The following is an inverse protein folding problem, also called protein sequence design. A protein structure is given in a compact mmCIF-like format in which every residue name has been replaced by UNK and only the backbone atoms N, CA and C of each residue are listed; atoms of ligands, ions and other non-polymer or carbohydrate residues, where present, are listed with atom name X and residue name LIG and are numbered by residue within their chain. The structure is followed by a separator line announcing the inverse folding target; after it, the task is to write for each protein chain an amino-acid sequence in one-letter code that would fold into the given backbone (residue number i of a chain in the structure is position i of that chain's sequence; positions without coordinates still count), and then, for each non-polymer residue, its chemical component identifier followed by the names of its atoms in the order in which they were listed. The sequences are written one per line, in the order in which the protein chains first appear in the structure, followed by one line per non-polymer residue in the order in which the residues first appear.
data_IF_778226544522
#
_entry.id   IF_778226544522
#
_cell.length_a   1.000
_cell.length_b   1.000
_cell.length_c   1.000
_cell.angle_alpha   90.00
_cell.angle_beta   90.00
_cell.angle_gamma   90.00
#
_symmetry.space_group_name_H-M   'P 1'
#
loop_
_entity.id
_entity.type
_entity.pdbx_description
1 polymer ?
#
# COMPACT_ATOMS: atom_id res chain seq x y z
N UNK A 1 -17.04 13.17 17.91
CA UNK A 1 -16.86 11.92 17.49
C UNK A 1 -15.56 11.72 17.29
N UNK A 2 -14.39 10.91 17.29
CA UNK A 2 -13.23 10.65 16.99
C UNK A 2 -13.83 9.20 16.29
N UNK A 3 -13.19 9.26 14.95
CA UNK A 3 -13.20 7.97 14.41
C UNK A 3 -11.78 7.66 14.02
N UNK A 4 -11.36 6.29 15.00
CA UNK A 4 -9.88 5.45 14.18
C UNK A 4 -9.56 4.99 12.56
N UNK A 5 -8.69 5.56 12.36
CA UNK A 5 -8.06 4.92 10.94
C UNK A 5 -6.88 3.39 11.66
N UNK A 6 -6.74 3.00 11.36
CA UNK A 6 -5.78 1.82 11.18
C UNK A 6 -4.52 2.11 10.15
N UNK A 7 -3.57 2.12 10.73
CA UNK A 7 -2.31 2.95 9.78
C UNK A 7 -1.59 1.15 9.32
N UNK A 8 -2.10 0.54 8.60
CA UNK A 8 -2.29 -0.84 8.15
C UNK A 8 -3.07 -0.67 6.67
N UNK A 9 -2.32 -1.61 5.99
CA UNK A 9 -3.09 -2.46 4.81
C UNK A 9 -3.68 -1.21 3.68
N UNK A 10 -4.71 -0.59 3.36
CA UNK A 10 -5.37 0.38 2.13
C UNK A 10 -5.39 1.69 3.03
N UNK A 11 -4.60 1.63 3.82
CA UNK A 11 -4.35 3.10 4.66
C UNK A 11 -3.56 3.83 3.58
N UNK A 12 -2.73 3.49 3.15
CA UNK A 12 -1.56 3.72 2.27
C UNK A 12 -2.21 4.33 1.00
N UNK A 13 -3.63 3.59 0.22
CA UNK A 13 -3.92 4.15 -0.67
C UNK A 13 -5.34 5.42 -0.32
N UNK A 14 -6.06 4.73 0.52
CA UNK A 14 -6.99 5.13 0.77
C UNK A 14 -7.43 6.52 1.86
N UNK A 15 -6.06 6.42 2.94
CA UNK A 15 -6.59 7.33 3.78
C UNK A 15 -6.84 8.68 3.49
N UNK A 16 -6.12 9.76 3.00
CA UNK A 16 -6.24 11.23 2.70
C UNK A 16 -7.92 11.33 2.83
N UNK A 17 -8.64 10.17 1.42
CA UNK A 17 -9.55 10.35 1.10
C UNK A 17 -10.60 10.33 2.36
N UNK A 18 -10.39 9.45 3.38
CA UNK A 18 -11.46 8.69 4.43
C UNK A 18 -11.13 10.00 5.27
N UNK A 19 -9.68 10.60 5.80
CA UNK A 19 -9.90 11.69 6.88
C UNK A 19 -10.26 13.18 6.16
N UNK A 20 -10.43 13.77 4.71
CA UNK A 20 -11.38 14.66 4.50
C UNK A 20 -12.46 14.34 4.49
N UNK A 21 -13.03 13.11 4.56
CA UNK A 21 -14.41 12.64 4.45
C UNK A 21 -15.09 12.78 5.82
N UNK A 22 -14.50 12.12 6.65
CA UNK A 22 -14.70 12.06 8.62
C UNK A 22 -14.49 14.38 8.92
N UNK A 23 -14.04 13.97 8.43
CA UNK A 23 -13.51 15.39 9.25
C UNK A 23 -14.55 16.82 8.81
N UNK A 24 -14.74 16.77 7.44
CA UNK A 24 -15.93 17.50 6.37
C UNK A 24 -16.84 17.58 7.19
N UNK A 25 -17.15 15.88 8.07
CA UNK A 25 -18.24 15.34 8.76
C UNK A 25 -18.62 15.98 10.10
N UNK A 26 -17.29 16.59 10.51
CA UNK A 26 -17.23 16.86 11.96
C UNK A 26 -16.66 16.15 12.92
N UNK A 27 -15.99 15.44 12.58
CA UNK A 27 -15.24 14.18 12.89
C UNK A 27 -14.03 14.17 13.34
N UNK A 28 -13.35 13.79 14.69
CA UNK A 28 -12.07 13.61 14.65
C UNK A 28 -11.55 12.27 13.91
N UNK A 29 -10.50 12.68 13.28
CA UNK A 29 -10.12 11.44 12.81
C UNK A 29 -8.27 10.78 13.47
N UNK A 30 -8.33 9.79 14.37
CA UNK A 30 -7.48 9.21 14.79
C UNK A 30 -6.28 8.52 14.40
N UNK A 31 -5.14 8.40 14.35
CA UNK A 31 -4.31 6.86 13.89
C UNK A 31 -4.05 6.42 14.46
N UNK A 32 -3.90 5.08 14.40
CA UNK A 32 -3.09 3.99 15.30
C UNK A 32 -1.44 4.97 15.12
N UNK A 33 -0.77 4.27 16.36
CA UNK A 33 0.49 4.47 16.89
C UNK A 33 1.43 3.90 15.22
N UNK A 34 2.72 4.64 14.69
CA UNK A 34 3.26 4.17 13.80
C UNK A 34 3.58 2.20 14.41
N UNK A 35 3.86 1.13 13.48
CA UNK A 35 4.04 0.47 13.17
C UNK A 35 5.54 -0.04 14.85
N UNK A 36 5.08 -0.94 15.67
CA UNK A 36 6.65 -0.97 16.46
C UNK A 36 6.67 -2.97 16.95
N UNK A 37 7.28 -3.24 17.69
CA UNK A 37 7.33 -4.86 18.09
C UNK A 37 6.16 -5.16 18.88
N UNK A 38 5.92 -4.05 19.50
CA UNK A 38 4.83 -4.16 20.48
C UNK A 38 3.57 -4.51 19.18
N UNK A 39 3.14 -3.42 18.45
CA UNK A 39 2.29 -3.46 17.66
C UNK A 39 1.90 -4.69 16.87
N UNK A 40 3.06 -5.09 16.45
CA UNK A 40 3.17 -6.85 15.92
C UNK A 40 3.04 -7.80 16.58
N UNK A 41 3.50 -8.07 18.12
CA UNK A 41 3.30 -8.93 18.87
C UNK A 41 1.77 -9.02 19.63
N UNK A 42 1.41 -7.72 19.89
CA UNK A 42 -0.17 -7.21 20.26
C UNK A 42 -1.18 -8.55 18.86
N UNK A 43 -0.77 -7.84 18.01
CA UNK A 43 -1.41 -8.37 16.61
C UNK A 43 -1.35 -10.04 16.87
N UNK A 44 -0.12 -10.52 16.89
CA UNK A 44 0.29 -11.99 16.86
C UNK A 44 -0.72 -12.69 17.37
N UNK A 45 -0.86 -12.07 18.85
CA UNK A 45 -1.53 -12.99 19.72
C UNK A 45 -3.25 -13.02 19.06
N UNK A 46 -3.43 -12.36 18.54
CA UNK A 46 -4.94 -12.47 18.21
C UNK A 46 -5.40 -12.84 16.78
N UNK A 47 -4.34 -12.69 15.96
CA UNK A 47 -5.13 -12.83 14.79
C UNK A 47 -4.33 -14.44 14.49
N UNK A 48 -5.69 -15.19 13.40
CA UNK A 48 -5.38 -16.59 13.12
C UNK A 48 -3.53 -16.92 12.27
N UNK A 49 -3.09 -18.11 12.78
CA UNK A 49 -2.03 -18.50 11.77
C UNK A 49 -1.65 -18.24 10.24
N UNK A 50 -2.74 -18.58 9.96
CA UNK A 50 -3.11 -18.81 8.21
C UNK A 50 -2.77 -17.14 7.55
N UNK A 51 -3.04 -16.52 8.62
CA UNK A 51 -2.86 -14.55 8.10
C UNK A 51 -1.84 -14.04 7.68
N UNK A 52 -1.81 -13.31 6.59
CA UNK A 52 -0.33 -12.88 6.20
C UNK A 52 0.11 -11.51 7.08
N UNK A 53 1.69 -11.53 7.13
CA UNK A 53 1.90 -10.45 7.82
C UNK A 53 1.65 -9.58 8.25
N UNK A 54 1.03 -9.05 7.11
CA UNK A 54 0.40 -7.68 7.08
C UNK A 54 -1.12 -7.66 7.57
N UNK A 55 -1.65 -8.60 7.58
CA UNK A 55 -2.83 -8.91 8.82
C UNK A 55 -2.52 -8.74 10.22
N UNK A 56 -1.72 -9.60 10.66
CA UNK A 56 -1.14 -10.02 12.00
C UNK A 56 -0.99 -8.48 12.17
N UNK A 57 -0.44 -7.77 11.76
CA UNK A 57 0.11 -6.43 11.81
C UNK A 57 -1.09 -5.45 12.48
N UNK A 58 -2.36 -5.86 11.39
CA UNK A 58 -3.71 -4.66 11.45
C UNK A 58 -4.16 -4.88 12.51
N UNK A 59 -4.38 -6.45 13.31
CA UNK A 59 -5.23 -6.51 14.16
C UNK A 59 -4.35 -5.59 15.55
N UNK A 60 -3.23 -5.64 15.66
CA UNK A 60 -2.15 -4.89 16.32
C UNK A 60 -2.18 -3.41 16.32
N UNK A 61 -2.72 -2.85 15.11
CA UNK A 61 -3.65 -1.54 15.27
C UNK A 61 -4.68 -1.55 15.15
N UNK A 62 -5.65 -1.97 15.10
CA UNK A 62 -6.78 -1.86 15.54
C UNK A 62 -6.62 -1.65 17.64
N UNK A 63 -6.11 -2.57 17.74
CA UNK A 63 -6.28 -2.96 19.02
C UNK A 63 -5.04 -1.89 19.82
N UNK A 64 -4.37 -0.93 19.16
CA UNK A 64 -3.89 0.13 19.27
C UNK A 64 -4.56 1.54 19.33
N UNK A 65 -5.71 1.13 18.50
CA UNK A 65 -7.00 2.33 18.48
C UNK A 65 -8.05 2.02 19.52
N UNK A 66 -8.09 0.55 20.35
CA UNK A 66 -9.14 0.66 21.11
C UNK A 66 -8.77 1.49 22.30
N UNK A 67 -9.86 2.03 22.79
CA UNK A 67 -10.03 3.11 23.95
C UNK A 67 -9.69 4.35 23.80
N UNK A 68 -9.11 4.47 22.47
CA UNK A 68 -8.50 6.17 21.85
C UNK A 68 -9.66 6.78 20.67
N UNK A 69 -10.83 6.21 20.83
CA UNK A 69 -11.68 6.30 19.98
C UNK A 69 -13.11 5.46 19.88
N UNK A 70 -14.50 6.45 19.40
CA UNK A 70 -15.84 6.10 19.69
C UNK A 70 -16.45 5.01 18.37
N UNK A 71 -15.62 5.30 17.34
CA UNK A 71 -15.31 3.99 16.47
C UNK A 71 -14.04 4.07 15.43
N UNK A 72 -13.93 2.70 15.35
CA UNK A 72 -13.00 2.02 13.66
C UNK A 72 -13.79 1.83 12.86
N UNK A 73 -13.14 2.91 11.83
CA UNK A 73 -13.36 2.49 10.57
C UNK A 73 -12.52 1.48 10.04
N UNK A 74 -13.67 0.15 9.45
CA UNK A 74 -12.62 -0.89 8.91
C UNK A 74 -14.00 -0.72 7.40
N UNK A 75 -13.78 -0.84 6.10
CA UNK A 75 -14.92 -1.13 5.17
C UNK A 75 -14.14 -2.38 4.96
N UNK A 76 -15.48 -3.17 4.44
CA UNK A 76 -15.26 -4.80 3.89
C UNK A 76 -15.02 -4.29 1.83
N UNK A 77 -13.63 -4.89 2.28
CA UNK A 77 -13.10 -4.20 0.27
C UNK A 77 -13.39 -5.81 -0.13
N UNK A 78 -14.65 -5.70 -1.09
CA UNK A 78 -14.94 -6.96 -1.95
C UNK A 78 -14.23 -6.56 -3.58
N UNK A 79 -14.73 -5.22 -3.90
CA UNK A 79 -13.91 -4.78 -5.07
C UNK A 79 -13.47 -3.11 -5.28
N UNK A 80 -12.71 -2.66 -5.52
CA UNK A 80 -12.34 -1.23 -6.01
C UNK A 80 -12.25 -0.77 -7.45
N UNK A 81 -12.43 -1.92 -8.11
CA UNK A 81 -12.50 -1.84 -9.80
C UNK A 81 -13.58 -2.96 -10.94
N UNK A 82 -14.14 -2.60 -11.83
CA UNK A 82 -14.95 -3.45 -12.26
C UNK A 82 -14.38 -4.47 -12.79
N UNK A 83 -15.22 -5.89 -13.07
CA UNK A 83 -14.78 -6.98 -13.08
C UNK A 83 -13.03 -7.67 -12.45
N UNK A 84 -13.08 -6.81 -11.23
CA UNK A 84 -11.92 -7.42 -10.54
C UNK A 84 -12.29 -7.37 -9.22
N UNK A 85 -11.35 -8.24 -8.38
CA UNK A 85 -11.69 -8.11 -6.61
C UNK A 85 -10.39 -7.51 -5.72
N UNK A 86 -10.27 -7.83 -4.90
CA UNK A 86 -9.19 -7.93 -4.19
C UNK A 86 -8.84 -9.10 -3.08
N UNK A 87 -7.70 -8.94 -2.61
CA UNK A 87 -7.41 -10.41 -1.85
C UNK A 87 -8.34 -10.69 -0.81
N UNK A 88 -8.69 -12.00 -0.90
CA UNK A 88 -9.73 -12.76 -0.32
C UNK A 88 -9.60 -12.10 1.42
N UNK A 89 -8.64 -12.00 2.01
CA UNK A 89 -8.23 -11.82 3.06
C UNK A 89 -8.50 -10.20 3.87
N UNK A 90 -8.91 -9.61 2.99
CA UNK A 90 -9.62 -8.15 3.14
C UNK A 90 -11.47 -8.31 2.49
N UNK A 91 -11.50 -9.18 1.93
CA UNK A 91 -13.08 -9.76 2.68
C UNK A 91 -13.33 -10.35 3.77
N UNK A 92 -12.52 -10.59 4.15
CA UNK A 92 -12.93 -11.55 5.77
C UNK A 92 -12.21 -10.52 6.79
N UNK A 93 -11.57 -9.32 6.26
CA UNK A 93 -11.08 -8.70 7.41
C UNK A 93 -12.17 -7.86 8.54
N UNK A 94 -12.88 -7.47 8.14
CA UNK A 94 -14.06 -7.00 9.51
C UNK A 94 -14.86 -8.05 10.14
N UNK A 95 -14.86 -9.35 9.20
CA UNK A 95 -15.30 -10.23 10.37
C UNK A 95 -14.41 -10.98 11.18
N UNK A 96 -13.04 -10.85 10.84
CA UNK A 96 -11.86 -11.41 12.07
C UNK A 96 -11.64 -10.35 13.06
N UNK A 97 -11.98 -9.15 12.69
CA UNK A 97 -12.03 -8.06 13.91
C UNK A 97 -12.80 -8.08 14.40
N UNK A 98 -14.06 -8.45 14.37
CA UNK A 98 -15.25 -8.37 14.87
C UNK A 98 -15.24 -9.51 16.56
N UNK A 99 -14.42 -10.81 16.06
CA UNK A 99 -14.26 -11.40 16.97
C UNK A 99 -13.37 -10.77 18.51
N UNK A 100 -12.67 -10.04 18.39
CA UNK A 100 -11.53 -9.51 19.35
C UNK A 100 -12.90 -8.63 20.08
N UNK A 101 -12.73 -8.64 21.70
CA UNK A 101 -13.10 -8.09 23.00
C UNK A 101 -12.51 -6.83 23.17
N UNK A 102 -13.59 -5.99 23.60
CA UNK A 102 -13.01 -4.79 24.32
C UNK A 102 -12.54 -3.60 23.03
N UNK A 103 -13.47 -4.02 21.82
CA UNK A 103 -13.27 -2.75 20.76
C UNK A 103 -14.67 -1.87 20.77
N UNK A 104 -14.33 -0.78 20.34
CA UNK A 104 -15.28 0.27 20.27
C UNK A 104 -16.00 -0.27 18.63
N UNK A 105 -17.32 0.68 18.34
CA UNK A 105 -18.35 0.05 17.34
C UNK A 105 -17.00 -0.13 16.21
N UNK A 106 -17.74 -1.10 15.42
CA UNK A 106 -17.01 -0.75 13.65
C UNK A 106 -18.10 -0.25 13.03
N UNK A 107 -17.10 0.38 12.25
CA UNK A 107 -18.05 1.44 11.34
C UNK A 107 -17.76 0.75 9.74
N UNK A 108 -18.26 -0.48 9.57
CA UNK A 108 -17.92 -1.74 8.66
C UNK A 108 -19.12 -1.73 7.26
N UNK A 109 -18.08 -0.97 6.51
CA UNK A 109 -19.30 -1.05 4.83
C UNK A 109 -19.10 -1.88 3.92
N UNK A 110 -20.00 -2.05 3.14
CA UNK A 110 -19.42 -3.09 1.54
C UNK A 110 -18.82 -2.03 0.75
N UNK A 111 -17.66 -1.99 0.65
CA UNK A 111 -17.50 -1.41 -0.77
C UNK A 111 -16.42 -2.68 -1.91
N UNK A 112 -17.89 -2.29 -3.14
CA UNK A 112 -17.96 -3.72 -3.84
C UNK A 112 -18.36 -2.77 -5.38
N UNK A 113 -17.47 -2.51 -5.90
CA UNK A 113 -17.21 -2.10 -7.21
C UNK A 113 -17.24 -2.74 -8.41
N UNK A 114 -17.97 -3.97 -8.25
CA UNK A 114 -17.29 -5.12 -9.10
C UNK A 114 -18.05 -5.43 -10.56
N UNK A 115 -19.51 -4.76 -10.31
CA UNK A 115 -20.49 -4.03 -11.38
C UNK A 115 -20.64 -3.23 -11.41
N UNK A 116 -21.13 -2.25 -12.82
CA UNK A 116 -21.21 -0.74 -13.31
C UNK A 116 -22.53 -0.16 -12.53
N UNK A 117 -22.91 -0.86 -11.66
CA UNK A 117 -24.75 -0.43 -11.54
C UNK A 117 -24.58 -0.17 -9.91
N UNK A 118 -23.45 -0.57 -9.22
CA UNK A 118 -22.90 0.02 -8.17
C UNK A 118 -22.39 1.34 -7.79
N UNK A 119 -23.24 2.58 -7.09
CA UNK A 119 -22.74 3.96 -7.07
C UNK A 119 -21.66 3.92 -5.80
N UNK A 120 -20.36 4.20 -5.84
CA UNK A 120 -19.56 4.31 -4.44
C UNK A 120 -19.63 5.67 -3.61
N UNK A 121 -20.90 6.48 -4.10
CA UNK A 121 -21.34 7.27 -3.28
C UNK A 121 -22.68 6.85 -2.31
N UNK A 122 -23.17 5.82 -2.89
CA UNK A 122 -24.23 5.02 -2.10
C UNK A 122 -23.97 4.83 -0.46
N UNK A 123 -22.38 3.85 -0.44
CA UNK A 123 -21.63 3.43 -0.10
C UNK A 123 -20.76 4.78 1.19
N UNK A 124 -20.57 5.84 0.34
CA UNK A 124 -20.22 6.96 1.30
C UNK A 124 -21.58 7.69 1.95
N UNK A 125 -22.44 7.82 1.49
CA UNK A 125 -23.98 8.23 1.82
C UNK A 125 -24.27 7.25 3.22
N UNK A 126 -24.38 6.00 2.86
CA UNK A 126 -24.45 4.78 4.23
C UNK A 126 -24.06 5.41 5.38
N UNK A 127 -22.31 5.64 5.05
CA UNK A 127 -21.50 5.90 6.39
C UNK A 127 -21.93 7.44 6.57
N UNK A 128 -21.89 8.20 5.81
CA UNK A 128 -22.35 9.48 6.08
C UNK A 128 -23.42 9.98 6.86
N UNK A 129 -24.13 9.34 6.67
CA UNK A 129 -25.57 9.35 7.60
C UNK A 129 -25.47 9.09 8.83
N UNK A 130 -24.54 8.28 9.54
CA UNK A 130 -24.24 7.79 10.80
C UNK A 130 -23.82 9.43 11.13
N UNK A 131 -23.23 10.09 10.75
CA UNK A 131 -23.04 11.39 11.15
C UNK A 131 -23.26 12.89 10.91
N UNK A 132 -24.22 12.55 10.45
CA UNK A 132 -25.50 14.09 10.23
C UNK A 132 -26.78 13.66 8.97
N UNK A 133 -27.94 13.86 9.11
CA UNK A 133 -29.17 13.62 8.00
C UNK A 133 -28.65 14.80 7.16
N UNK A 134 -27.88 15.64 6.86
CA UNK A 134 -27.64 16.08 6.08
C UNK A 134 -27.00 15.52 4.72
N UNK A 135 -28.20 15.17 3.67
CA UNK A 135 -27.46 15.03 2.51
C UNK A 135 -26.67 15.35 1.17
N UNK A 136 -27.03 17.01 1.61
CA UNK A 136 -25.84 18.34 1.04
C UNK A 136 -24.31 18.00 1.59
N UNK A 137 -24.40 18.20 2.88
CA UNK A 137 -23.45 18.26 3.61
C UNK A 137 -22.28 16.64 3.49
N UNK A 138 -23.52 15.70 3.17
CA UNK A 138 -22.50 14.54 2.65
C UNK A 138 -22.11 14.56 1.58
N UNK A 139 -22.36 15.01 0.85
CA UNK A 139 -22.34 15.38 -0.98
C UNK A 139 -20.97 15.96 -0.89
N UNK A 140 -20.84 17.17 -0.27
CA UNK A 140 -19.71 17.99 -0.14
C UNK A 140 -18.81 17.00 0.28
N UNK A 141 -18.56 16.81 1.57
CA UNK A 141 -17.21 15.77 1.78
C UNK A 141 -17.19 14.92 0.76
N UNK A 142 -17.75 14.05 0.23
CA UNK A 142 -17.43 12.94 -0.71
C UNK A 142 -16.61 13.58 -2.04
N UNK A 143 -16.94 14.88 -2.21
CA UNK A 143 -16.41 15.42 -3.58
C UNK A 143 -15.37 16.05 -3.56
N UNK A 144 -15.19 16.72 -1.72
CA UNK A 144 -13.72 17.12 -0.83
C UNK A 144 -12.73 15.65 -1.16
N UNK A 145 -13.00 14.51 -0.85
CA UNK A 145 -12.50 13.61 -0.05
C UNK A 145 -12.31 13.00 -1.62
N UNK A 146 -12.37 12.75 -2.57
CA UNK A 146 -12.47 12.87 -3.61
C UNK A 146 -11.17 13.55 -4.48
N UNK A 147 -11.29 15.20 -4.80
CA UNK A 147 -10.35 15.79 -4.80
C UNK A 147 -9.21 15.22 -4.13
N UNK A 148 -9.22 15.20 -2.75
CA UNK A 148 -7.65 15.24 -2.19
C UNK A 148 -7.32 13.80 -2.53
N UNK A 149 -8.03 12.83 -2.74
CA UNK A 149 -7.59 11.34 -2.96
C UNK A 149 -6.72 12.02 -4.90
N UNK A 150 -7.73 12.66 -5.51
CA UNK A 150 -6.87 13.38 -6.86
C UNK A 150 -5.71 13.76 -6.46
N UNK A 151 -5.54 14.55 -5.56
CA UNK A 151 -4.13 15.54 -5.72
C UNK A 151 -3.07 14.61 -4.65
N UNK A 152 -3.68 13.54 -3.71
CA UNK A 152 -2.96 12.83 -3.52
C UNK A 152 -1.94 11.72 -4.75
N UNK A 153 -2.96 11.16 -5.58
CA UNK A 153 -2.43 10.43 -6.55
C UNK A 153 -1.55 11.31 -7.26
N UNK A 154 -1.90 12.39 -7.86
CA UNK A 154 -0.79 13.34 -8.68
C UNK A 154 0.63 13.19 -8.04
N UNK A 155 0.62 13.44 -6.45
CA UNK A 155 2.26 14.14 -5.67
C UNK A 155 2.60 12.59 -5.83
N UNK A 156 2.01 11.53 -5.50
CA UNK A 156 2.57 10.12 -5.66
C UNK A 156 3.26 10.08 -6.99
N UNK A 157 2.77 10.39 -8.62
CA UNK A 157 3.24 9.93 -9.80
C UNK A 157 4.49 11.20 -10.30
N UNK A 158 4.46 12.29 -9.31
CA UNK A 158 5.60 13.39 -8.99
C UNK A 158 7.01 12.52 -9.06
N UNK A 159 6.60 11.45 -7.79
CA UNK A 159 7.64 10.70 -7.87
C UNK A 159 7.87 10.70 -6.06
N UNK A 160 6.74 11.53 -5.06
CA UNK A 160 6.67 10.93 -3.78
C UNK A 160 6.29 10.01 -2.95
N UNK A 161 6.60 9.91 -2.03
CA UNK A 161 6.11 8.65 -1.24
C UNK A 161 4.95 8.85 -0.41
N UNK A 162 3.77 8.02 -0.26
CA UNK A 162 2.80 8.30 0.58
C UNK A 162 3.00 9.08 2.01
N UNK A 163 4.25 9.14 2.72
CA UNK A 163 4.27 10.20 4.23
C UNK A 163 5.13 11.61 3.76
N UNK A 164 5.97 11.87 2.35
CA UNK A 164 5.93 12.89 2.13
C UNK A 164 4.53 13.43 1.18
N UNK A 165 3.85 12.74 0.48
CA UNK A 165 2.23 13.74 0.10
C UNK A 165 1.55 13.93 0.99
N UNK A 166 1.43 12.76 1.69
CA UNK A 166 0.37 13.74 3.15
C UNK A 166 0.85 14.90 3.82
N UNK A 167 2.13 15.08 3.87
CA UNK A 167 3.12 16.17 3.96
C UNK A 167 2.59 17.40 3.72
N UNK A 168 2.81 17.01 2.29
CA UNK A 168 2.84 18.30 1.44
C UNK A 168 0.73 18.81 1.63
N UNK A 169 -0.13 17.79 1.56
CA UNK A 169 -1.73 17.76 1.41
C UNK A 169 -1.97 18.74 3.22
N UNK A 170 -0.75 18.55 4.09
CA UNK A 170 -1.21 19.38 5.72
C UNK A 170 -0.35 20.62 5.39
N UNK A 171 0.10 20.77 4.58
CA UNK A 171 0.84 22.35 3.89
C UNK A 171 2.11 22.33 5.38
N UNK A 172 2.49 20.98 5.43
CA UNK A 172 3.39 21.05 6.39
C UNK A 172 5.10 20.85 5.93
N UNK A 173 5.48 20.69 4.49
CA UNK A 173 6.20 21.30 3.23
C UNK A 173 5.89 21.41 2.20
N UNK A 174 6.41 22.51 1.21
CA UNK A 174 6.69 22.22 -0.09
C UNK A 174 6.34 21.26 -1.21
N UNK A 175 5.93 21.74 -2.17
CA UNK A 175 6.09 20.70 -3.17
C UNK A 175 7.51 20.15 -3.83
N UNK A 176 8.08 20.61 -3.12
CA UNK A 176 9.61 19.76 -3.70
C UNK A 176 10.05 18.46 -3.64
N UNK A 177 10.14 17.98 -4.94
CA UNK A 177 10.61 16.70 -5.04
C UNK A 177 11.89 16.92 -4.55
N UNK A 178 12.56 15.64 -4.24
CA UNK A 178 13.94 15.48 -3.66
C UNK A 178 14.41 15.08 -4.48
N UNK A 179 15.55 16.07 -4.63
CA UNK A 179 16.70 16.14 -6.23
C UNK A 179 17.67 15.45 -5.76
N UNK A 180 17.68 13.95 -6.00
CA UNK A 180 18.66 13.48 -5.78
C UNK A 180 19.43 12.95 -6.94
N UNK A 181 20.98 13.40 -7.28
CA UNK A 181 20.97 12.55 -8.87
C UNK A 181 21.67 11.43 -8.17
N UNK A 182 20.47 10.08 -8.29
CA UNK A 182 21.29 8.96 -8.10
C UNK A 182 21.98 7.96 -9.32
N UNK A 183 23.25 6.99 -8.53
CA UNK A 183 24.02 6.39 -9.29
C UNK A 183 22.88 5.11 -9.98
N UNK A 184 22.13 4.85 -9.39
CA UNK A 184 21.06 3.75 -9.70
C UNK A 184 20.01 4.38 -9.43
N UNK A 185 19.04 3.34 -10.34
CA UNK A 185 17.39 3.54 -10.68
C UNK A 185 16.88 2.46 -10.04
N UNK A 186 16.56 2.04 -8.98
CA UNK A 186 16.19 0.81 -8.57
C UNK A 186 14.28 0.98 -8.12
N UNK A 187 13.62 -0.31 -9.22
CA UNK A 187 12.73 -0.44 -8.61
C UNK A 187 11.95 -1.12 -7.53
N UNK A 188 11.10 -0.62 -6.35
CA UNK A 188 10.57 -1.33 -5.69
C UNK A 188 9.27 -1.64 -5.85
N UNK A 189 9.09 -3.09 -6.07
CA UNK A 189 7.39 -3.32 -6.24
C UNK A 189 6.79 -4.31 -5.37
N UNK A 190 5.84 -3.93 -4.73
CA UNK A 190 4.98 -4.97 -3.78
C UNK A 190 3.93 -4.25 -3.83
N UNK A 191 3.17 -4.54 -2.12
CA UNK A 191 2.13 -3.91 -2.00
C UNK A 191 2.18 -2.86 -0.69
N UNK A 192 1.96 -1.59 -1.10
CA UNK A 192 2.59 -0.56 -0.14
C UNK A 192 2.37 -0.63 1.33
N UNK A 193 1.81 -1.60 1.81
CA UNK A 193 2.07 -1.81 3.44
C UNK A 193 3.06 -2.67 3.71
N UNK A 194 3.88 -3.25 2.71
CA UNK A 194 4.97 -3.91 2.86
C UNK A 194 6.05 -3.41 2.41
N UNK A 195 5.85 -1.94 1.92
CA UNK A 195 6.73 -0.79 1.69
C UNK A 195 7.22 0.28 2.30
N UNK A 196 6.15 0.74 2.78
CA UNK A 196 6.24 1.64 3.58
C UNK A 196 5.88 2.09 4.66
N UNK A 197 5.38 1.12 5.26
CA UNK A 197 5.85 0.44 6.63
C UNK A 197 6.94 0.18 7.50
N UNK A 198 7.56 1.56 7.85
CA UNK A 198 8.86 1.09 8.09
C UNK A 198 9.81 0.18 9.47
N UNK A 199 8.17 -0.48 9.97
CA UNK A 199 8.83 -1.34 10.64
C UNK A 199 9.08 -2.70 10.08
N UNK A 200 7.70 -3.22 9.40
CA UNK A 200 7.87 -4.06 8.88
C UNK A 200 8.64 -4.38 7.52
N UNK A 201 8.74 -3.34 6.45
CA UNK A 201 9.76 -3.06 5.76
C UNK A 201 11.58 -2.73 6.18
N UNK A 202 11.66 -2.87 7.66
CA UNK A 202 12.72 -2.35 8.43
C UNK A 202 13.41 -0.86 7.39
N UNK A 203 12.80 0.18 7.15
CA UNK A 203 12.79 0.87 6.49
C UNK A 203 13.39 0.92 4.95
N UNK A 204 13.15 -0.23 4.29
CA UNK A 204 13.83 0.06 3.02
C UNK A 204 13.90 0.61 2.16
N UNK A 205 13.05 1.77 1.98
CA UNK A 205 12.97 1.96 0.82
C UNK A 205 14.11 3.50 1.76
N UNK A 206 14.51 4.20 2.74
CA UNK A 206 15.19 4.39 3.58
C UNK A 206 16.84 4.19 2.87
N UNK A 207 16.66 2.86 3.70
CA UNK A 207 17.40 2.01 3.44
C UNK A 207 18.55 2.28 1.66
N UNK A 208 17.86 1.54 0.58
CA UNK A 208 18.10 2.10 -0.74
C UNK A 208 18.59 3.27 -0.95
N UNK A 209 17.71 4.30 -0.58
CA UNK A 209 18.32 5.24 -0.80
C UNK A 209 19.98 6.37 0.17
N UNK A 210 19.99 5.67 1.35
CA UNK A 210 21.04 5.62 1.82
C UNK A 210 22.59 5.08 1.00
N UNK A 211 22.47 4.07 0.53
CA UNK A 211 23.23 3.17 -0.18
C UNK A 211 23.44 3.55 -1.64
N UNK A 212 22.45 4.81 -2.03
CA UNK A 212 22.85 5.61 -3.31
C UNK A 212 21.84 5.68 -4.49
N UNK A 213 20.84 4.35 -4.17
CA UNK A 213 19.62 4.22 -5.31
C UNK A 213 18.30 5.01 -5.22
N UNK A 214 18.02 5.73 -6.26
CA UNK A 214 16.63 6.15 -6.42
C UNK A 214 15.50 5.05 -6.37
N UNK A 215 14.58 5.37 -5.68
CA UNK A 215 13.71 4.22 -5.51
C UNK A 215 12.17 4.75 -6.21
N UNK A 216 11.85 3.75 -7.10
CA UNK A 216 10.76 4.06 -7.75
C UNK A 216 10.00 2.86 -7.48
N UNK A 217 8.48 2.95 -7.04
CA UNK A 217 7.46 2.12 -7.16
C UNK A 217 6.12 2.20 -8.26
N UNK A 218 5.21 1.32 -8.13
CA UNK A 218 4.02 1.06 -8.32
C UNK A 218 3.30 2.50 -8.12
N UNK A 219 3.34 3.34 -7.25
CA UNK A 219 2.88 4.50 -6.98
C UNK A 219 2.73 5.65 -7.64
N UNK A 220 4.36 5.49 -8.39
CA UNK A 220 4.53 6.83 -9.24
C UNK A 220 4.27 6.89 -10.39
N UNK A 221 3.37 5.30 -10.55
CA UNK A 221 3.19 4.63 -12.23
C UNK A 221 2.01 5.01 -12.33
N UNK A 222 0.90 6.07 -13.42
CA UNK A 222 -0.08 6.44 -13.86
C UNK A 222 -0.79 4.87 -14.16
N UNK A 223 -2.21 4.79 -13.26
CA UNK A 223 -3.27 4.02 -13.81
C UNK A 223 -3.20 3.36 -15.20
N UNK A 224 -3.23 4.27 -16.24
CA UNK A 224 -3.05 4.13 -17.61
C UNK A 224 -1.90 3.10 -18.44
N UNK A 225 -0.93 3.54 -17.71
CA UNK A 225 0.03 2.79 -18.08
C UNK A 225 0.31 1.05 -16.98
N UNK A 226 -0.20 1.03 -16.09
CA UNK A 226 0.11 0.04 -14.82
C UNK A 226 -0.67 -1.05 -15.96
N UNK A 227 -2.27 -0.51 -16.14
CA UNK A 227 -3.22 -1.52 -16.91
C UNK A 227 -2.37 -1.74 -18.44
N UNK A 228 -2.32 -1.21 -19.27
CA UNK A 228 -1.59 -1.32 -20.45
C UNK A 228 -0.36 -2.21 -20.75
N UNK A 229 0.70 -2.34 -19.44
CA UNK A 229 1.56 -3.11 -19.35
C UNK A 229 1.03 -4.31 -18.52
N UNK A 230 -0.02 -4.66 -17.54
CA UNK A 230 -0.64 -5.68 -16.96
C UNK A 230 -1.12 -6.17 -18.19
N UNK A 231 -1.63 -5.75 -19.23
CA UNK A 231 -2.73 -6.49 -20.01
C UNK A 231 -1.62 -7.43 -21.41
N UNK A 232 -0.30 -7.30 -20.97
CA UNK A 232 0.39 -8.29 -21.76
C UNK A 232 0.76 -9.39 -21.17
N UNK A 233 0.02 -9.95 -20.26
CA UNK A 233 -0.11 -11.17 -19.76
C UNK A 233 -1.11 -12.17 -20.45
N UNK A 234 -0.86 -13.22 -20.99
CA UNK A 234 -1.98 -14.44 -21.72
C UNK A 234 -3.37 -14.34 -20.54
N UNK A 235 -3.26 -13.84 -19.57
CA UNK A 235 -4.70 -14.43 -18.72
C UNK A 235 -4.17 -13.43 -17.54
N UNK A 236 -5.75 -12.19 -17.64
CA UNK A 236 -5.73 -11.23 -16.88
C UNK A 236 -5.92 -11.87 -15.44
N UNK A 237 -5.16 -11.50 -14.21
CA UNK A 237 -5.19 -11.88 -13.05
C UNK A 237 -6.39 -11.18 -12.62
N UNK A 238 -6.98 -11.88 -11.60
CA UNK A 238 -8.60 -11.28 -11.17
C UNK A 238 -8.67 -10.11 -9.62
N UNK A 239 -7.28 -9.70 -9.44
CA UNK A 239 -6.85 -9.57 -8.31
C UNK A 239 -6.45 -7.80 -8.83
N UNK A 240 -7.12 -6.80 -8.68
CA UNK A 240 -6.30 -5.65 -8.83
C UNK A 240 -5.32 -4.90 -8.28
N UNK A 241 -4.63 -5.28 -7.12
CA UNK A 241 -3.37 -4.89 -6.64
C UNK A 241 -2.43 -5.82 -7.08
N UNK A 242 -2.71 -7.02 -7.48
CA UNK A 242 -1.72 -7.67 -8.09
C UNK A 242 -1.68 -7.66 -9.33
N UNK A 243 -2.82 -6.97 -10.22
CA UNK A 243 -2.59 -6.26 -11.91
C UNK A 243 -1.40 -5.18 -11.59
N UNK A 244 -1.63 -4.19 -10.56
CA UNK A 244 -1.03 -3.04 -10.38
C UNK A 244 0.72 -3.42 -10.20
N UNK A 245 1.34 -4.29 -9.38
CA UNK A 245 2.24 -4.84 -9.22
C UNK A 245 2.78 -5.53 -10.83
N UNK A 246 2.15 -5.70 -11.71
CA UNK A 246 2.65 -6.57 -12.58
C UNK A 246 2.65 -5.33 -13.88
N UNK A 247 1.98 -4.92 -13.64
CA UNK A 247 1.79 -3.30 -14.46
C UNK A 247 3.23 -2.15 -14.27
N UNK A 248 2.93 -2.36 -13.10
CA UNK A 248 4.26 -1.65 -12.77
C UNK A 248 5.99 -2.09 -13.06
N UNK A 249 6.21 -3.47 -12.60
CA UNK A 249 7.15 -4.05 -13.07
C UNK A 249 7.41 -4.49 -14.73
N UNK A 250 6.42 -4.80 -15.34
CA UNK A 250 6.80 -5.01 -16.63
C UNK A 250 7.06 -3.30 -17.05
N UNK A 251 6.81 -2.51 -16.57
CA UNK A 251 6.84 -1.03 -17.13
C UNK A 251 8.29 -0.59 -16.90
N UNK A 252 9.18 -1.18 -15.67
CA UNK A 252 10.23 -0.57 -15.13
C UNK A 252 11.20 -1.42 -15.84
N UNK A 253 10.94 -3.01 -16.00
CA UNK A 253 11.78 -3.80 -16.24
C UNK A 253 11.65 -3.38 -18.50
N UNK A 254 10.86 -3.10 -18.77
CA UNK A 254 11.11 -2.32 -20.24
C UNK A 254 12.25 -0.61 -20.40
N UNK A 255 11.89 -0.96 -19.15
CA UNK A 255 12.89 0.99 -19.07
C UNK A 255 14.36 1.01 -19.25
N UNK A 256 15.37 1.27 -19.89
CA UNK A 256 16.80 1.30 -20.04
C UNK A 256 17.25 2.16 -18.96
N UNK A 257 16.84 2.58 -18.55
CA UNK A 257 16.95 3.86 -16.77
C UNK A 257 16.72 3.25 -15.47
N UNK A 258 16.21 2.10 -15.48
CA UNK A 258 16.12 0.99 -14.40
C UNK A 258 17.02 0.32 -14.38
N UNK A 259 17.98 -0.15 -13.30
CA UNK A 259 19.03 -0.77 -13.17
C UNK A 259 18.65 -1.99 -12.31
N UNK A 260 17.85 -2.14 -11.75
CA UNK A 260 17.07 -3.65 -11.13
C UNK A 260 15.66 -3.39 -10.85
N UNK A 261 15.50 -4.48 -10.40
CA UNK A 261 14.15 -4.61 -9.59
C UNK A 261 14.31 -5.73 -8.21
N UNK A 262 13.51 -4.73 -6.69
CA UNK A 262 13.12 -5.64 -5.61
C UNK A 262 11.43 -6.15 -5.61
N UNK A 263 11.39 -7.27 -5.45
CA UNK A 263 9.95 -7.51 -5.12
C UNK A 263 10.26 -7.37 -4.11
N UNK A 264 9.04 -7.13 -3.19
CA UNK A 264 8.57 -7.32 -1.60
C UNK A 264 7.34 -8.09 -1.68
N UNK A 265 7.30 -9.11 -1.02
CA UNK A 265 6.23 -9.64 -0.69
C UNK A 265 5.99 -10.21 0.85
N UNK A 266 5.30 -10.70 1.58
CA UNK A 266 4.90 -10.78 2.84
C UNK A 266 4.67 -12.45 2.78
N UNK A 267 5.22 -12.75 3.46
CA UNK A 267 4.81 -14.24 4.31
C UNK A 267 3.41 -14.54 4.46
N UNK A 268 3.12 -16.06 3.86
CA UNK A 268 1.45 -16.13 4.29
C UNK A 268 0.53 -15.70 3.32
N UNK A 269 1.02 -14.37 1.93
CA UNK A 269 0.89 -13.90 0.92
C UNK A 269 0.03 -14.95 -0.06
N UNK A 270 -0.42 -15.16 -0.66
CA UNK A 270 -0.69 -16.29 -1.73
C UNK A 270 -0.85 -15.27 -2.95
N UNK A 271 -1.77 -14.36 -2.63
CA UNK A 271 -1.94 -13.35 -4.20
C UNK A 271 -0.29 -12.99 -4.92
N UNK A 272 0.63 -13.09 -3.55
CA UNK A 272 2.11 -11.92 -4.17
C UNK A 272 3.05 -13.20 -4.66
N UNK A 273 2.63 -14.63 -3.94
CA UNK A 273 3.78 -16.13 -4.66
C UNK A 273 3.25 -16.16 -5.69
N UNK A 274 2.21 -15.70 -6.50
CA UNK A 274 1.83 -16.03 -8.14
C UNK A 274 2.36 -14.97 -8.52
N UNK A 275 1.96 -13.10 -8.41
CA UNK A 275 2.61 -12.40 -8.73
C UNK A 275 4.04 -12.01 -8.69
N UNK A 276 4.57 -12.18 -7.77
CA UNK A 276 6.08 -12.54 -7.79
C UNK A 276 6.60 -13.58 -8.88
N UNK A 277 6.43 -14.80 -8.18
CA UNK A 277 6.67 -15.57 -10.06
C UNK A 277 7.09 -15.06 -11.48
N UNK A 278 5.64 -14.88 -11.44
CA UNK A 278 5.06 -14.08 -12.96
C UNK A 278 6.44 -12.69 -13.00
N UNK A 279 6.26 -11.99 -12.39
CA UNK A 279 7.49 -10.85 -12.25
C UNK A 279 8.44 -11.55 -12.43
N UNK A 280 9.43 -12.36 -11.58
CA UNK A 280 10.77 -12.82 -11.37
C UNK A 280 10.74 -13.97 -13.06
N UNK A 281 9.66 -14.34 -13.66
CA UNK A 281 10.29 -15.12 -14.96
C UNK A 281 10.13 -13.73 -16.26
N UNK A 282 9.61 -12.91 -15.57
CA UNK A 282 9.83 -11.83 -16.64
C UNK A 282 11.26 -11.05 -16.71
N UNK A 283 11.47 -10.55 -15.47
CA UNK A 283 12.71 -10.11 -15.43
C UNK A 283 13.69 -11.02 -15.51
N UNK A 284 13.52 -12.27 -15.48
CA UNK A 284 14.73 -13.11 -15.92
C UNK A 284 14.65 -13.75 -17.30
N UNK A 285 13.93 -13.46 -18.30
CA UNK A 285 13.58 -13.33 -19.71
C UNK A 285 14.67 -12.27 -20.27
N UNK A 286 14.50 -11.25 -19.90
CA UNK A 286 15.28 -9.88 -19.92
C UNK A 286 16.53 -9.82 -19.28
N UNK A 287 16.96 -11.22 -18.82
CA UNK A 287 18.44 -10.93 -17.95
C UNK A 287 18.36 -10.08 -16.84
N UNK A 288 17.24 -9.64 -16.20
CA UNK A 288 17.46 -7.76 -15.51
C UNK A 288 17.94 -8.64 -13.86
N UNK A 289 18.79 -7.57 -13.41
CA UNK A 289 18.63 -8.09 -11.93
C UNK A 289 17.37 -7.76 -11.00
N UNK A 290 16.89 -9.28 -10.39
CA UNK A 290 15.78 -9.39 -9.79
C UNK A 290 16.16 -9.91 -8.09
N UNK A 291 15.67 -8.83 -7.56
CA UNK A 291 15.74 -9.80 -5.76
C UNK A 291 13.87 -10.19 -5.32
N UNK A 292 14.01 -11.07 -4.91
CA UNK A 292 12.75 -11.06 -4.34
C UNK A 292 12.98 -11.23 -2.70
N UNK A 293 12.29 -10.35 -2.28
CA UNK A 293 12.61 -9.93 -0.39
C UNK A 293 11.02 -10.12 -0.22
N UNK A 294 10.88 -11.67 0.66
CA UNK A 294 10.00 -11.99 1.08
C UNK A 294 9.93 -11.63 3.41
N UNK A 295 9.13 -10.94 3.31
CA UNK A 295 9.16 -10.43 4.84
C UNK A 295 8.22 -11.23 5.81
N UNK A 296 8.82 -11.32 6.95
CA UNK A 296 8.24 -12.32 7.66
C UNK A 296 8.70 -11.97 9.16
N UNK A 297 7.82 -12.16 10.44
CA UNK A 297 7.72 -12.46 11.75
C UNK A 297 9.17 -12.16 12.36
N UNK A 298 10.07 -13.52 11.97
CA UNK A 298 11.16 -13.50 12.43
C UNK A 298 12.55 -12.94 11.90
N UNK A 299 12.15 -12.14 10.48
CA UNK A 299 13.01 -11.95 9.65
C UNK A 299 13.60 -10.70 10.30
N UNK A 300 15.15 -11.13 10.71
CA UNK A 300 15.85 -9.43 10.92
C UNK A 300 16.34 -8.66 10.04
N UNK A 301 16.79 -7.48 10.86
CA UNK A 301 17.27 -6.25 9.97
C UNK A 301 18.45 -6.83 9.33
N UNK A 302 19.57 -6.95 9.62
CA UNK A 302 20.85 -7.63 9.20
C UNK A 302 20.44 -8.14 7.79
N UNK A 303 19.43 -9.36 8.25
CA UNK A 303 19.10 -10.31 6.95
C UNK A 303 18.65 -9.92 5.74
N UNK A 304 18.05 -8.47 5.85
CA UNK A 304 17.37 -7.65 4.81
C UNK A 304 18.80 -6.54 4.21
N UNK A 305 19.26 -5.80 5.21
CA UNK A 305 19.81 -4.97 4.66
C UNK A 305 21.19 -5.56 3.82
N UNK A 306 21.94 -7.04 4.31
CA UNK A 306 23.29 -7.48 3.30
C UNK A 306 22.43 -7.78 2.22
N UNK A 307 21.24 -8.32 1.96
CA UNK A 307 20.25 -8.71 0.79
C UNK A 307 20.51 -7.82 0.07
N UNK A 308 20.29 -6.35 0.45
CA UNK A 308 20.11 -5.38 -0.31
C UNK A 308 21.53 -5.01 -0.76
N UNK A 309 22.59 -5.03 -0.13
CA UNK A 309 24.04 -4.93 -0.33
C UNK A 309 24.56 -5.35 -1.12
N UNK A 310 24.57 -6.95 -1.00
CA UNK A 310 24.67 -7.63 -2.37
C UNK A 310 24.00 -7.63 -4.03
N UNK A 311 22.98 -7.06 -3.66
CA UNK A 311 21.64 -6.98 -4.81
C UNK A 311 22.45 -5.41 -5.88
N UNK A 312 22.17 -4.54 -4.97
CA UNK A 312 23.42 -3.21 -5.40
C UNK A 312 24.58 -3.50 -5.76
N UNK A 313 25.50 -4.39 -5.59
CA UNK A 313 26.72 -4.42 -5.92
C UNK A 313 27.01 -5.40 -7.04
N UNK A 314 25.54 -6.42 -7.39
CA UNK A 314 25.81 -6.89 -8.46
C UNK A 314 25.13 -6.28 -9.78
N UNK A 315 24.04 -5.05 -9.03
CA UNK A 315 23.48 -3.76 -10.34
C UNK A 315 24.80 -3.10 -11.19
N UNK A 316 25.86 -3.07 -9.74
CA UNK A 316 26.90 -1.34 -10.13
C UNK A 316 27.54 -2.72 -10.78
N UNK A 317 27.87 -3.30 -10.84
CA UNK A 317 29.11 -4.56 -11.87
C UNK A 317 27.94 -4.90 -13.18
N UNK A 318 27.15 -5.30 -13.16
CA UNK A 318 26.19 -5.14 -14.42
C UNK A 318 26.76 -3.89 -15.28
N UNK A 319 26.30 -2.80 -14.81
CA UNK A 319 26.17 -1.13 -14.78
C UNK A 319 27.35 -0.96 -15.48
N UNK A 320 28.89 -1.33 -15.22
CA UNK A 320 30.30 -1.36 -15.51
C UNK A 320 30.70 -2.45 -16.25
N UNK A 321 30.12 -3.59 -16.59
CA UNK A 321 30.37 -3.96 -17.96
C UNK A 321 29.63 -3.56 -18.95
N UNK A 322 28.42 -3.31 -18.79
CA UNK A 322 27.72 -2.11 -19.68
C UNK A 322 28.10 -1.39 -20.28
N UNK A 323 29.01 -0.39 -19.70
CA UNK A 323 29.60 0.77 -19.67
C UNK A 323 31.19 0.46 -20.58
N UNK A 324 31.41 -1.04 -20.45
CA UNK A 324 32.97 -1.29 -20.78
C UNK A 324 34.09 -0.87 -19.70
N UNK A 325 34.14 -0.87 -18.71
CA UNK A 325 34.45 -0.25 -17.59
C UNK A 325 34.94 -1.99 -16.57
#
# INVERSE_FOLDING_TARGET
MKVGIPRALLYYYYYPMWRTFFEELGAEVVLSSPSTRVTLAQGLKHAVDEVCLPVKLFFGHVLDLAGKVDYIFLPRMVSVEHHKYICPKFLGLPDMIRRLEGLPDLIGVDVNLYRKDRDLYTVINNVGSLFTGNKLKIFRAYRSSIKTLQKYYRLLHLGLMPAEALAVLDNKVGDKPLNYPFELNVAVIGHPYNIYDSYISMNLTGRLKEMGAAVFTAEHVPEKTLRSNAARLPKKLFWSLGQRMIGAAFHYLDRPDISGLVHVAAFGCGPDSMTGELIERHARALRAPFLNLTLDEHTGEAGIVTRLEAFLDMVRWKKAEAAGI
#
